data_IF_697886265156
#
_entry.id   IF_697886265156
#
_cell.length_a   1.000
_cell.length_b   1.000
_cell.length_c   1.000
_cell.angle_alpha   90.00
_cell.angle_beta   90.00
_cell.angle_gamma   90.00
#
_symmetry.space_group_name_H-M   'P 1'
#
loop_
_entity.id
_entity.type
_entity.pdbx_description
1 polymer ?
#
# COMPACT_ATOMS: atom_id res chain seq x y z
N UNK A 1 19.51 -25.47 -10.44
CA UNK A 1 20.13 -24.78 -8.76
C UNK A 1 19.36 -23.90 -8.80
N UNK A 2 19.03 -24.28 -7.30
CA UNK A 2 18.04 -23.32 -7.19
C UNK A 2 18.34 -21.97 -6.67
N UNK A 3 17.39 -20.99 -7.55
CA UNK A 3 17.78 -19.82 -7.50
C UNK A 3 17.01 -18.39 -6.45
N UNK A 4 18.38 -17.92 -5.66
CA UNK A 4 18.16 -17.27 -4.96
C UNK A 4 17.64 -15.86 -5.10
N UNK A 5 16.75 -15.27 -4.40
CA UNK A 5 15.88 -14.21 -5.13
C UNK A 5 15.73 -13.22 -3.52
N UNK A 6 16.41 -12.13 -3.34
CA UNK A 6 15.94 -11.02 -2.48
C UNK A 6 15.32 -9.96 -2.83
N UNK A 7 14.17 -9.94 -2.26
CA UNK A 7 13.21 -9.45 -2.54
C UNK A 7 12.98 -7.74 -0.92
N UNK A 8 13.25 -6.64 -1.96
CA UNK A 8 13.05 -5.24 -0.83
C UNK A 8 11.94 -4.91 -0.58
N UNK A 9 11.19 -4.82 0.43
CA UNK A 9 10.22 -4.48 0.69
C UNK A 9 8.82 -5.82 0.67
N UNK A 10 8.11 -5.94 1.86
CA UNK A 10 6.95 -6.88 2.16
C UNK A 10 5.66 -5.96 2.04
N UNK A 11 5.70 -4.77 0.95
CA UNK A 11 4.76 -4.50 0.26
C UNK A 11 3.72 -5.71 -0.36
N UNK A 12 2.54 -5.51 -1.16
CA UNK A 12 1.70 -6.44 -2.01
C UNK A 12 2.91 -6.85 -3.10
N UNK A 13 3.22 -5.20 -3.77
CA UNK A 13 4.05 -6.45 -4.66
C UNK A 13 5.41 -7.52 -4.39
N UNK A 14 6.00 -6.74 -3.36
CA UNK A 14 6.66 -8.13 -3.28
C UNK A 14 6.26 -9.33 -2.42
N UNK A 15 4.88 -9.50 -1.59
CA UNK A 15 4.76 -10.62 -1.36
C UNK A 15 3.87 -10.82 -2.71
N UNK A 16 3.27 -10.54 -3.87
CA UNK A 16 3.00 -11.16 -4.94
C UNK A 16 4.07 -12.06 -5.57
N UNK A 17 5.32 -11.01 -5.35
CA UNK A 17 6.51 -11.86 -6.12
C UNK A 17 6.69 -13.36 -5.44
N UNK A 18 6.75 -13.38 -4.08
CA UNK A 18 7.12 -14.38 -3.36
C UNK A 18 6.07 -15.52 -3.58
N UNK A 19 5.28 -15.08 -3.63
CA UNK A 19 3.58 -15.93 -3.97
C UNK A 19 3.58 -16.70 -5.35
N UNK A 20 3.97 -16.25 -6.17
CA UNK A 20 4.74 -16.18 -7.58
C UNK A 20 5.82 -17.33 -7.69
N UNK A 21 6.65 -17.25 -7.31
CA UNK A 21 7.76 -18.32 -7.09
C UNK A 21 7.52 -19.38 -6.00
N UNK A 22 6.49 -19.38 -5.14
CA UNK A 22 6.32 -20.36 -4.41
C UNK A 22 6.45 -21.47 -4.98
N UNK A 23 5.77 -21.97 -5.67
CA UNK A 23 6.06 -23.06 -6.77
C UNK A 23 7.16 -22.93 -7.88
N UNK A 24 8.20 -22.24 -7.81
CA UNK A 24 9.26 -22.43 -8.79
C UNK A 24 10.33 -22.99 -7.87
N UNK A 25 11.47 -23.29 -7.89
CA UNK A 25 12.87 -24.13 -7.61
C UNK A 25 13.63 -22.53 -7.05
N UNK A 26 13.13 -22.13 -6.18
CA UNK A 26 13.52 -20.74 -5.65
C UNK A 26 13.61 -20.62 -4.40
N UNK A 27 14.35 -19.83 -3.83
CA UNK A 27 14.82 -19.44 -2.55
C UNK A 27 14.50 -17.78 -2.69
N UNK A 28 13.06 -17.43 -1.63
CA UNK A 28 13.25 -16.04 -1.31
C UNK A 28 13.33 -15.61 -0.21
N UNK A 29 14.09 -14.63 0.03
CA UNK A 29 14.30 -13.89 1.11
C UNK A 29 13.43 -12.26 0.84
N UNK A 30 12.91 -11.70 1.95
CA UNK A 30 12.22 -10.27 1.86
C UNK A 30 12.64 -10.05 2.75
N UNK A 31 13.01 -8.68 2.72
CA UNK A 31 13.70 -7.44 4.03
C UNK A 31 12.44 -6.22 3.64
N UNK A 32 11.91 -6.24 5.06
CA UNK A 32 11.16 -5.17 5.22
C UNK A 32 11.27 -3.80 6.26
N UNK A 33 12.06 -2.45 6.12
CA UNK A 33 12.40 -2.16 7.14
C UNK A 33 11.50 -1.90 8.37
N UNK A 34 9.88 -1.76 7.62
CA UNK A 34 8.79 -1.89 9.07
C UNK A 34 8.58 -2.81 10.34
N UNK A 35 7.91 -2.91 10.74
CA UNK A 35 7.49 -3.95 12.10
C UNK A 35 6.87 -5.10 11.23
N UNK A 36 5.75 -4.55 10.06
CA UNK A 36 4.52 -5.48 9.57
C UNK A 36 4.99 -5.80 8.05
N UNK A 37 4.30 -6.62 7.59
CA UNK A 37 3.70 -6.89 6.26
C UNK A 37 2.48 -5.69 6.20
N UNK A 38 2.40 -6.08 4.21
CA UNK A 38 0.97 -4.85 3.87
C UNK A 38 1.29 -3.89 3.49
N UNK A 39 2.51 -3.06 3.44
CA UNK A 39 3.00 -1.38 3.40
C UNK A 39 1.94 -0.49 2.96
N UNK A 40 1.70 -0.08 2.38
CA UNK A 40 0.34 1.06 2.40
C UNK A 40 -0.91 0.20 2.14
N UNK A 41 -1.18 -1.34 2.06
CA UNK A 41 -2.14 -2.14 2.38
C UNK A 41 -1.63 -2.56 4.00
N UNK A 42 -1.59 -1.69 5.59
CA UNK A 42 -1.34 -2.31 6.41
C UNK A 42 -2.61 -1.69 7.05
N UNK A 43 -2.91 -2.33 7.94
CA UNK A 43 -4.02 -2.44 9.23
C UNK A 43 -3.42 -2.34 10.32
N UNK A 44 -3.91 -1.20 11.29
CA UNK A 44 -3.28 -1.12 12.43
C UNK A 44 -4.48 -1.36 13.25
N UNK A 45 -4.41 -1.68 15.01
CA UNK A 45 -5.47 -2.45 15.79
C UNK A 45 -4.91 -1.07 17.32
N UNK A 46 -6.31 -1.08 17.99
CA UNK A 46 -6.00 0.03 18.98
C UNK A 46 -7.22 0.13 19.76
N UNK A 47 -7.74 -0.08 20.89
CA UNK A 47 -8.92 -0.15 21.71
C UNK A 47 -9.80 -1.07 20.75
N UNK A 48 -9.27 -2.10 20.35
CA UNK A 48 -10.38 -3.26 20.11
C UNK A 48 -10.79 -2.71 18.24
N UNK A 49 -10.23 -2.02 18.01
CA UNK A 49 -10.45 -1.50 16.74
C UNK A 49 -9.44 -1.51 15.59
N UNK A 50 -9.90 -2.25 14.49
CA UNK A 50 -8.92 -2.61 13.47
C UNK A 50 -9.28 -1.60 12.34
N UNK A 51 -8.63 -0.85 12.00
CA UNK A 51 -8.52 0.01 10.85
C UNK A 51 -7.34 0.17 9.65
N UNK A 52 -7.67 0.52 8.41
CA UNK A 52 -6.82 0.49 7.18
C UNK A 52 -6.69 1.89 7.01
N UNK A 53 -5.07 2.66 7.38
CA UNK A 53 -5.08 3.75 7.20
C UNK A 53 -4.23 3.96 6.09
N UNK A 54 -4.48 3.24 4.85
CA UNK A 54 -3.97 4.05 4.39
C UNK A 54 -5.00 3.27 2.96
N UNK A 55 -4.47 2.16 1.89
CA UNK A 55 -5.63 1.23 0.83
C UNK A 55 -6.94 0.68 2.14
N UNK A 56 -8.00 1.04 1.70
CA UNK A 56 -9.14 0.56 2.82
C UNK A 56 -9.81 -0.62 2.80
N UNK A 57 -9.52 -1.15 0.98
CA UNK A 57 -10.17 -2.50 0.65
C UNK A 57 -9.66 -2.93 -0.93
N UNK A 58 -10.21 -3.98 -1.05
CA UNK A 58 -9.58 -4.07 -2.36
C UNK A 58 -11.19 -4.50 -3.08
N UNK A 59 -10.72 -4.00 -4.54
CA UNK A 59 -11.95 -3.26 -5.25
C UNK A 59 -11.49 -3.70 -6.96
N UNK A 60 -12.67 -3.73 -7.24
CA UNK A 60 -12.68 -4.08 -9.10
C UNK A 60 -11.73 -5.10 -9.28
N UNK A 61 -11.81 -5.74 -8.55
CA UNK A 61 -11.18 -7.34 -9.06
C UNK A 61 -12.16 -7.87 -10.44
N UNK A 62 -10.78 -8.95 -11.23
CA UNK A 62 -10.82 -9.32 -12.11
C UNK A 62 -10.84 -10.82 -11.98
N UNK A 63 -11.15 -11.44 -12.83
CA UNK A 63 -11.43 -13.39 -12.69
C UNK A 63 -9.80 -13.29 -11.79
N UNK A 64 -9.14 -13.22 -11.94
CA UNK A 64 -7.61 -13.89 -11.34
C UNK A 64 -7.98 -12.99 -9.74
N UNK A 65 -8.03 -11.86 -9.43
CA UNK A 65 -8.23 -11.48 -8.35
C UNK A 65 -9.63 -11.62 -7.43
N UNK A 66 -10.37 -12.34 -8.14
CA UNK A 66 -11.49 -12.99 -7.39
C UNK A 66 -11.30 -14.56 -7.21
N UNK A 67 -10.13 -15.32 -8.10
CA UNK A 67 -10.08 -16.79 -7.72
C UNK A 67 -8.74 -16.78 -6.50
N UNK A 68 -7.97 -15.77 -6.69
CA UNK A 68 -6.88 -15.61 -5.45
C UNK A 68 -7.60 -15.53 -4.12
N UNK A 69 -8.60 -14.23 -3.87
CA UNK A 69 -8.83 -14.30 -2.38
C UNK A 69 -10.12 -15.83 -2.26
N UNK A 70 -10.56 -15.99 -3.47
CA UNK A 70 -11.19 -17.47 -2.85
C UNK A 70 -9.98 -18.35 -2.30
N UNK A 71 -9.35 -18.24 -3.34
CA UNK A 71 -8.35 -19.62 -2.52
C UNK A 71 -7.09 -19.11 -1.63
N UNK A 72 -7.39 -17.64 -0.80
CA UNK A 72 -6.68 -17.45 0.35
C UNK A 72 -7.69 -18.23 1.23
N UNK A 73 -8.83 -18.43 1.49
CA UNK A 73 -9.82 -19.02 1.88
C UNK A 73 -10.85 -17.91 2.86
N UNK A 74 -12.19 -18.37 3.26
CA UNK A 74 -13.06 -17.81 3.63
C UNK A 74 -13.21 -17.29 4.77
N UNK A 75 -12.29 -17.88 5.96
CA UNK A 75 -12.59 -17.59 7.63
C UNK A 75 -12.05 -16.03 7.46
N UNK A 76 -12.92 -15.34 8.15
CA UNK A 76 -13.04 -13.87 8.19
C UNK A 76 -12.89 -12.65 7.15
N UNK A 77 -13.08 -13.30 5.57
CA UNK A 77 -13.22 -12.59 4.68
C UNK A 77 -14.45 -12.22 4.68
N UNK A 78 -14.93 -10.98 4.25
CA UNK A 78 -15.99 -9.89 4.30
C UNK A 78 -16.26 -8.79 3.33
N UNK A 79 -17.08 -8.37 3.10
CA UNK A 79 -17.45 -7.18 1.59
C UNK A 79 -17.98 -6.06 2.44
N UNK A 80 -17.55 -5.02 1.87
CA UNK A 80 -18.36 -3.54 2.54
C UNK A 80 -19.31 -3.20 1.76
N UNK A 81 -20.74 -3.88 2.37
CA UNK A 81 -21.83 -3.52 1.88
C UNK A 81 -22.58 -2.35 1.08
N UNK A 82 -22.13 -1.18 2.19
CA UNK A 82 -22.18 -0.24 1.96
C UNK A 82 -21.79 0.52 0.80
N UNK A 83 -22.31 1.84 -0.23
CA UNK A 83 -21.70 2.44 -1.25
C UNK A 83 -20.94 3.27 -1.18
N UNK A 84 -20.03 3.66 -1.82
CA UNK A 84 -19.21 5.16 -1.96
C UNK A 84 -20.34 6.04 -2.24
N UNK A 85 -20.34 7.42 -1.92
CA UNK A 85 -20.66 7.87 -2.05
C UNK A 85 -19.53 9.48 -2.52
N UNK A 86 -20.25 10.38 -3.47
CA UNK A 86 -19.55 11.65 -3.40
C UNK A 86 -20.03 13.19 -2.74
N UNK A 87 -19.29 13.86 -3.19
CA UNK A 87 -19.05 15.13 -2.32
C UNK A 87 -18.41 16.31 -3.62
N UNK A 88 -18.61 17.39 -3.40
CA UNK A 88 -18.15 18.86 -4.43
C UNK A 88 -17.34 19.46 -3.21
N UNK A 89 -16.97 20.51 -3.69
CA UNK A 89 -15.79 21.99 -3.18
C UNK A 89 -17.30 22.51 -1.66
N UNK A 90 -18.12 22.53 -1.92
CA UNK A 90 -18.54 23.22 -0.86
C UNK A 90 -19.45 21.72 0.58
N UNK A 91 -18.97 20.55 -0.05
CA UNK A 91 -19.50 19.41 0.74
C UNK A 91 -20.82 18.74 0.16
N UNK A 92 -21.31 19.48 -0.71
CA UNK A 92 -22.61 18.70 -0.90
C UNK A 92 -22.50 17.46 -1.23
N UNK A 93 -23.09 16.04 -0.55
CA UNK A 93 -23.33 14.79 -0.79
C UNK A 93 -24.44 14.32 -1.97
N UNK A 94 -23.62 13.29 -2.61
CA UNK A 94 -24.57 12.85 -3.73
C UNK A 94 -23.75 11.49 -4.13
N UNK A 95 -25.46 10.51 -4.23
CA UNK A 95 -24.63 9.01 -4.70
C UNK A 95 -23.96 9.06 -6.38
N UNK A 96 -22.64 8.00 -6.02
CA UNK A 96 -21.77 7.94 -7.11
C UNK A 96 -23.21 7.13 -8.30
N UNK A 97 -22.48 7.14 -9.05
CA UNK A 97 -22.82 6.21 -10.48
C UNK A 97 -23.07 4.44 -9.85
N UNK A 98 -23.96 3.80 -10.21
CA UNK A 98 -24.46 2.44 -9.98
C UNK A 98 -23.42 1.12 -9.92
N UNK A 99 -22.40 1.23 -11.25
CA UNK A 99 -21.89 0.59 -11.24
C UNK A 99 -20.44 0.65 -10.03
N UNK A 100 -20.11 2.19 -9.77
CA UNK A 100 -19.10 1.80 -8.55
C UNK A 100 -19.39 1.03 -7.19
N UNK A 101 -21.11 1.46 -7.48
CA UNK A 101 -21.68 1.20 -5.95
C UNK A 101 -21.84 -0.86 -6.25
N UNK A 102 -21.90 -1.14 -7.00
CA UNK A 102 -22.02 -2.37 -7.49
C UNK A 102 -20.68 -3.46 -7.18
N UNK A 103 -19.66 -2.61 -7.48
CA UNK A 103 -18.39 -3.53 -7.19
C UNK A 103 -18.09 -4.15 -5.93
N UNK A 104 -17.73 -5.15 -5.48
CA UNK A 104 -17.25 -5.44 -4.04
C UNK A 104 -16.25 -4.84 -3.75
N UNK A 105 -16.08 -4.87 -2.39
CA UNK A 105 -15.09 -4.19 -1.72
C UNK A 105 -14.49 -5.28 -0.80
N UNK A 106 -13.72 -6.08 -1.16
CA UNK A 106 -13.26 -7.12 -0.09
C UNK A 106 -12.04 -6.58 0.87
N UNK A 107 -12.51 -7.14 2.11
CA UNK A 107 -11.51 -7.12 3.33
C UNK A 107 -11.33 -8.18 4.11
N UNK A 108 -10.85 -8.01 5.11
CA UNK A 108 -10.99 -9.18 6.18
C UNK A 108 -11.69 -8.05 7.49
N UNK A 109 -12.08 -9.19 8.69
CA UNK A 109 -12.71 -8.57 9.98
C UNK A 109 -11.10 -8.34 10.51
N UNK A 110 -9.60 -8.58 10.68
CA UNK A 110 -8.77 -8.10 10.61
C UNK A 110 -7.93 -7.26 10.34
N UNK A 111 -8.53 -6.51 9.38
CA UNK A 111 -8.18 -5.75 8.02
C UNK A 111 -7.56 -6.42 6.96
N UNK A 112 -7.49 -5.78 6.20
CA UNK A 112 -7.00 -5.26 4.53
C UNK A 112 -5.38 -6.19 4.48
N UNK A 113 -4.64 -6.01 5.51
CA UNK A 113 -3.03 -6.54 5.84
C UNK A 113 -3.28 -8.06 5.47
N UNK A 114 -4.37 -9.27 5.77
CA UNK A 114 -4.57 -10.32 6.02
C UNK A 114 -4.51 -10.91 4.27
N UNK A 115 -4.64 -9.81 3.35
CA UNK A 115 -4.11 -10.46 1.88
C UNK A 115 -2.60 -10.40 1.68
N UNK A 116 -1.83 -9.98 2.70
CA UNK A 116 0.00 -9.76 2.59
C UNK A 116 -0.01 -11.00 3.16
N UNK A 117 -0.55 -11.20 4.50
CA UNK A 117 -0.12 -12.62 5.84
C UNK A 117 -0.82 -13.99 5.09
N UNK A 118 -1.64 -14.04 4.52
CA UNK A 118 -2.64 -14.89 3.93
C UNK A 118 -1.83 -15.81 2.45
N UNK A 119 -1.07 -14.40 1.95
CA UNK A 119 -0.36 -15.20 0.81
C UNK A 119 1.35 -15.61 1.09
N UNK A 120 2.02 -15.02 1.95
CA UNK A 120 3.34 -15.00 2.80
C UNK A 120 2.68 -16.57 3.22
N UNK A 121 1.69 -16.91 3.85
CA UNK A 121 1.42 -18.11 4.76
C UNK A 121 1.19 -19.27 3.86
N UNK A 122 0.90 -18.91 2.31
CA UNK A 122 1.41 -19.66 1.12
C UNK A 122 2.97 -20.35 0.67
N UNK A 123 3.52 -19.31 1.13
CA UNK A 123 5.20 -19.87 0.99
C UNK A 123 6.16 -20.03 2.30
N UNK A 124 7.24 -20.23 1.64
CA UNK A 124 8.63 -20.45 2.73
C UNK A 124 9.48 -19.64 2.46
N UNK A 125 9.24 -17.97 2.40
CA UNK A 125 10.03 -17.37 1.92
C UNK A 125 10.66 -16.68 3.29
N UNK A 126 11.94 -16.38 3.49
CA UNK A 126 12.69 -16.01 4.74
C UNK A 126 12.28 -14.53 5.03
N UNK A 127 11.22 -14.01 5.59
CA UNK A 127 10.91 -12.89 5.95
C UNK A 127 11.91 -12.34 7.23
N UNK A 128 12.46 -11.09 6.73
CA UNK A 128 13.14 -10.26 7.79
C UNK A 128 12.41 -8.79 8.03
N UNK A 129 12.13 -8.56 8.88
CA UNK A 129 10.92 -7.02 9.42
C UNK A 129 12.20 -6.67 10.59
N UNK A 130 11.64 -4.94 10.18
CA UNK A 130 12.78 -4.20 10.65
C UNK A 130 14.23 -4.10 10.27
N UNK A 131 14.26 -4.89 8.93
CA UNK A 131 15.54 -4.60 7.84
C UNK A 131 15.51 -3.68 7.10
N UNK A 132 16.11 -2.46 7.40
CA UNK A 132 16.36 -1.49 5.95
C UNK A 132 17.78 -1.75 5.19
N UNK A 133 17.38 -1.63 4.12
CA UNK A 133 18.59 -1.60 3.16
C UNK A 133 18.92 -0.67 2.80
N UNK A 134 19.83 -0.56 2.71
CA UNK A 134 20.72 0.86 2.25
C UNK A 134 21.76 0.71 0.94
N UNK A 135 22.02 -0.23 0.91
CA UNK A 135 22.86 -0.37 -0.43
C UNK A 135 22.78 -1.70 -1.32
N UNK A 136 22.96 -2.05 -2.03
CA UNK A 136 22.87 -2.85 -3.70
C UNK A 136 24.05 -2.88 -3.78
N UNK A 137 24.70 -4.46 -4.21
CA UNK A 137 25.85 -4.23 -4.71
C UNK A 137 25.93 -5.75 -5.24
N UNK A 138 26.66 -5.79 -6.84
CA UNK A 138 26.61 -6.80 -7.53
C UNK A 138 28.14 -6.84 -7.93
N UNK A 139 28.88 -8.24 -7.80
CA UNK A 139 30.37 -8.63 -7.72
C UNK A 139 30.15 -9.92 -8.35
N UNK A 140 30.93 -9.94 -9.23
CA UNK A 140 31.28 -11.39 -10.01
C UNK A 140 29.97 -12.02 -10.35
N UNK A 141 28.67 -11.40 -10.64
CA UNK A 141 27.20 -11.71 -11.28
C UNK A 141 26.59 -12.25 -9.92
N UNK A 142 26.67 -11.90 -8.97
CA UNK A 142 25.69 -11.82 -7.79
C UNK A 142 25.57 -10.63 -7.19
N UNK A 143 24.24 -10.40 -6.41
CA UNK A 143 23.80 -9.45 -5.75
C UNK A 143 23.70 -9.81 -4.15
N UNK A 144 23.99 -8.92 -3.44
CA UNK A 144 23.89 -8.39 -2.32
C UNK A 144 23.44 -7.27 -1.95
N UNK A 145 22.71 -7.36 -0.41
CA UNK A 145 21.84 -6.40 0.37
C UNK A 145 22.21 -6.26 1.66
N UNK A 146 22.64 -4.74 1.94
CA UNK A 146 23.21 -4.84 3.15
C UNK A 146 22.14 -3.30 3.64
N UNK A 147 22.16 -2.99 5.18
CA UNK A 147 21.86 -2.40 6.01
C UNK A 147 23.09 -1.13 6.19
N UNK A 148 22.76 -0.01 6.91
CA UNK A 148 23.86 0.71 7.43
C UNK A 148 24.51 0.34 8.47
N UNK A 149 24.09 -0.39 9.36
CA UNK A 149 25.30 -1.09 10.30
C UNK A 149 26.11 -2.53 10.05
N UNK A 150 26.18 -2.48 8.79
CA UNK A 150 26.69 -3.69 7.49
C UNK A 150 26.19 -5.07 7.78
N UNK A 151 25.12 -5.21 8.22
CA UNK A 151 24.54 -7.17 7.98
C UNK A 151 24.25 -6.88 6.41
N UNK A 152 24.68 -8.03 5.73
CA UNK A 152 24.70 -8.49 4.60
C UNK A 152 23.78 -9.70 4.48
N UNK A 153 23.21 -9.60 3.19
CA UNK A 153 21.72 -10.78 2.84
C UNK A 153 22.45 -11.33 1.50
N UNK A 154 22.16 -12.14 0.83
CA UNK A 154 22.46 -13.30 0.06
C UNK A 154 23.95 -13.80 0.28
N UNK A 155 24.60 -14.01 -1.03
CA UNK A 155 24.95 -13.77 -2.28
C UNK A 155 23.15 -13.97 -2.92
N UNK A 156 22.62 -13.41 -3.87
CA UNK A 156 20.95 -13.35 -4.32
C UNK A 156 21.82 -13.50 -6.08
N UNK A 157 21.07 -14.22 -6.64
CA UNK A 157 20.91 -14.74 -8.17
C UNK A 157 19.87 -13.18 -9.29
N UNK A 158 19.34 -13.28 -8.32
CA UNK A 158 17.78 -11.74 -8.82
C UNK A 158 17.56 -11.09 -7.39
N UNK A 159 17.50 -9.79 -7.71
CA UNK A 159 16.79 -8.52 -6.80
C UNK A 159 16.00 -8.11 -7.21
N UNK A 160 14.43 -8.12 -6.39
CA UNK A 160 13.37 -7.43 -6.82
C UNK A 160 13.04 -6.41 -5.93
N UNK A 161 13.62 -5.11 -6.43
CA UNK A 161 13.15 -3.84 -5.68
C UNK A 161 11.60 -3.55 -5.90
N UNK A 162 10.84 -3.62 -4.38
CA UNK A 162 9.72 -3.22 -4.51
C UNK A 162 8.86 -1.76 -3.47
N UNK A 163 9.94 -0.76 -3.04
CA UNK A 163 9.55 0.42 -2.64
C UNK A 163 8.92 1.44 -3.28
N UNK A 164 8.26 2.64 -2.71
CA UNK A 164 8.19 3.83 -3.99
C UNK A 164 9.13 4.26 -4.93
N UNK A 165 8.88 4.43 -5.50
CA UNK A 165 9.79 4.69 -6.82
C UNK A 165 10.77 5.83 -6.39
N UNK A 166 10.58 6.98 -5.56
CA UNK A 166 11.52 8.00 -5.25
C UNK A 166 12.41 7.11 -4.05
N UNK A 167 12.05 5.88 -3.31
CA UNK A 167 12.82 5.05 -2.62
C UNK A 167 13.67 4.40 -3.27
N UNK A 168 13.36 3.71 -4.19
CA UNK A 168 13.92 2.88 -5.11
C UNK A 168 15.49 3.81 -5.76
N UNK A 169 14.75 4.62 -6.55
CA UNK A 169 15.60 5.91 -6.91
C UNK A 169 17.24 6.36 -5.70
N UNK A 170 16.22 6.39 -4.55
CA UNK A 170 17.70 6.58 -3.65
C UNK A 170 18.47 5.45 -3.08
N UNK A 171 18.04 4.07 -3.41
CA UNK A 171 18.47 2.73 -2.85
C UNK A 171 19.84 2.62 -4.34
N UNK A 172 19.06 3.01 -5.30
CA UNK A 172 19.72 3.04 -6.86
C UNK A 172 20.55 3.74 -6.63
N UNK A 173 20.98 5.35 -5.96
CA UNK A 173 21.61 6.00 -6.13
C UNK A 173 23.27 5.49 -4.83
N UNK A 174 23.01 4.30 -4.26
CA UNK A 174 23.67 3.95 -3.55
C UNK A 174 23.90 2.75 -4.08
N UNK A 175 23.41 1.78 -5.24
CA UNK A 175 23.58 0.73 -5.68
C UNK A 175 24.69 0.90 -6.18
N UNK A 176 26.25 -0.26 -5.86
CA UNK A 176 27.18 -0.53 -6.26
C UNK A 176 26.89 -1.59 -7.64
N UNK A 177 26.94 -1.01 -8.90
CA UNK A 177 26.76 -1.76 -10.00
C UNK A 177 27.85 -1.37 -11.34
N UNK A 178 28.99 -1.69 -11.88
CA UNK A 178 29.36 -0.98 -12.88
C UNK A 178 28.90 -1.48 -13.99
N UNK A 179 27.77 -1.05 -14.33
CA UNK A 179 26.94 -0.93 -15.77
C UNK A 179 26.02 0.17 -15.90
N UNK A 180 26.26 0.68 -16.88
CA UNK A 180 25.68 2.27 -17.50
C UNK A 180 24.08 2.17 -17.36
N UNK A 181 23.50 1.28 -17.44
CA UNK A 181 22.29 1.00 -17.37
C UNK A 181 21.82 1.64 -16.20
N UNK A 182 22.22 1.60 -14.88
CA UNK A 182 22.28 2.02 -13.51
C UNK A 182 21.79 3.10 -13.56
N UNK A 183 22.42 4.11 -14.00
CA UNK A 183 21.91 6.27 -14.12
C UNK A 183 20.85 5.73 -14.87
N UNK A 184 20.49 5.20 -16.06
CA UNK A 184 19.20 5.16 -16.60
C UNK A 184 17.92 5.29 -15.87
N UNK A 185 18.54 3.79 -15.31
CA UNK A 185 16.80 3.16 -14.35
C UNK A 185 17.11 4.10 -13.58
N UNK A 186 17.92 4.77 -12.78
CA UNK A 186 18.20 5.52 -11.51
C UNK A 186 17.29 6.86 -12.17
N UNK A 187 17.64 7.36 -13.12
CA UNK A 187 16.80 8.77 -13.53
C UNK A 187 15.51 8.65 -14.37
N UNK A 188 15.12 7.40 -14.85
CA UNK A 188 13.73 7.21 -15.23
C UNK A 188 12.91 7.02 -13.77
N UNK A 189 13.70 5.99 -12.63
CA UNK A 189 12.52 5.76 -11.26
C UNK A 189 12.73 7.02 -10.84
N UNK A 190 13.40 7.99 -10.54
CA UNK A 190 13.43 8.57 -9.81
C UNK A 190 12.29 10.01 -10.76
N UNK A 191 12.17 9.64 -11.79
CA UNK A 191 11.18 11.19 -12.35
C UNK A 191 9.90 10.97 -11.80
N UNK A 192 9.55 9.46 -11.18
CA UNK A 192 7.63 9.14 -11.20
C UNK A 192 7.48 10.12 -9.75
N UNK A 193 6.27 10.64 -10.30
CA UNK A 193 5.86 11.51 -9.66
C UNK A 193 4.72 10.99 -8.49
N UNK A 194 4.88 11.63 -7.13
CA UNK A 194 4.45 11.08 -6.29
C UNK A 194 3.35 11.87 -5.25
N UNK A 195 1.87 11.71 -4.80
CA UNK A 195 1.47 12.77 -4.15
C UNK A 195 1.46 12.23 -2.61
N UNK A 196 1.69 12.79 -1.91
CA UNK A 196 1.27 13.32 -0.48
C UNK A 196 0.56 13.37 -0.16
N UNK A 197 0.02 12.31 1.15
CA UNK A 197 -1.72 11.99 1.40
C UNK A 197 -1.50 12.24 3.14
N UNK A 198 -1.87 12.79 3.94
CA UNK A 198 -2.05 12.48 5.41
C UNK A 198 -3.35 11.89 5.35
N UNK A 199 -3.23 11.09 6.14
CA UNK A 199 -4.34 10.28 6.97
C UNK A 199 -4.63 10.80 8.59
N UNK A 200 -5.69 11.04 8.65
CA UNK A 200 -6.23 10.89 9.89
C UNK A 200 -7.17 10.47 10.37
N UNK A 201 -7.27 9.86 11.41
CA UNK A 201 -7.80 7.95 12.46
C UNK A 201 -8.40 9.17 13.36
N UNK A 202 -9.97 9.07 13.67
CA UNK A 202 -10.99 10.00 14.27
C UNK A 202 -11.77 8.85 14.97
N UNK A 203 -12.11 8.13 15.96
CA UNK A 203 -13.01 7.68 17.09
C UNK A 203 -13.48 8.83 17.74
N UNK A 204 -14.69 7.83 17.71
CA UNK A 204 -16.43 8.24 18.44
C UNK A 204 -16.85 7.35 19.23
N UNK A 205 -17.14 7.61 20.73
CA UNK A 205 -18.22 6.17 21.54
C UNK A 205 -19.73 6.85 21.25
N UNK A 206 -19.98 7.10 19.42
CA UNK A 206 -21.03 6.70 19.47
C UNK A 206 -20.82 6.55 18.12
N UNK A 207 -22.36 5.88 17.93
CA UNK A 207 -22.23 5.71 15.93
C UNK A 207 -23.63 6.25 15.28
N UNK A 208 -23.68 7.05 14.21
CA UNK A 208 -24.65 7.37 13.31
C UNK A 208 -24.94 6.46 12.12
N UNK A 209 -26.35 6.26 11.66
CA UNK A 209 -26.67 5.75 10.29
C UNK A 209 -26.44 6.64 9.26
N UNK A 210 -25.37 6.14 8.00
CA UNK A 210 -25.41 7.00 7.13
C UNK A 210 -25.88 6.03 5.94
N UNK A 211 -25.99 6.11 5.24
CA UNK A 211 -26.18 4.97 4.12
C UNK A 211 -24.97 4.70 2.69
N UNK A 212 -24.03 5.27 3.48
CA UNK A 212 -22.87 5.24 2.76
C UNK A 212 -21.34 4.49 3.33
N UNK A 213 -20.77 3.73 2.84
CA UNK A 213 -18.97 3.44 3.32
C UNK A 213 -18.46 4.80 3.19
N UNK A 214 -18.31 5.28 2.28
CA UNK A 214 -17.14 6.20 2.16
C UNK A 214 -17.61 7.37 1.25
N UNK A 215 -17.26 8.68 1.23
CA UNK A 215 -16.98 9.68 0.61
C UNK A 215 -16.08 10.07 0.27
N UNK A 216 -15.95 10.21 -1.18
CA UNK A 216 -14.74 10.74 -2.34
C UNK A 216 -14.66 12.43 -2.55
N UNK A 217 -14.32 13.34 -2.28
CA UNK A 217 -14.32 14.25 -3.20
C UNK A 217 -14.29 13.95 -4.82
N UNK A 218 -15.23 13.86 -5.57
CA UNK A 218 -15.01 13.87 -6.81
C UNK A 218 -14.46 15.22 -7.94
N UNK A 219 -14.42 16.18 -7.73
CA UNK A 219 -14.09 17.34 -8.34
C UNK A 219 -12.60 18.01 -7.68
N UNK A 220 -11.81 17.22 -6.67
CA UNK A 220 -10.79 17.75 -5.96
C UNK A 220 -10.68 19.11 -5.47
N UNK A 221 -11.58 19.75 -5.14
CA UNK A 221 -11.31 20.54 -4.33
C UNK A 221 -11.55 20.93 -2.74
N UNK A 222 -11.54 20.21 -2.42
CA UNK A 222 -12.00 19.76 -1.18
C UNK A 222 -10.48 19.77 -0.45
N UNK A 223 -10.85 19.83 1.27
CA UNK A 223 -9.41 19.71 1.55
C UNK A 223 -9.41 18.38 2.23
N UNK A 224 -10.91 17.74 2.46
CA UNK A 224 -10.78 16.19 2.57
C UNK A 224 -10.84 15.71 1.12
N UNK A 225 -9.96 14.56 0.44
CA UNK A 225 -10.18 13.67 -0.30
C UNK A 225 -11.29 12.53 -0.42
N UNK A 226 -10.78 11.75 0.96
CA UNK A 226 -11.56 10.43 1.28
C UNK A 226 -11.97 10.47 2.70
N UNK A 227 -13.17 10.11 3.31
CA UNK A 227 -13.15 9.76 4.45
C UNK A 227 -14.23 8.66 4.50
N UNK A 228 -14.03 7.37 5.05
CA UNK A 228 -14.41 6.68 5.12
C UNK A 228 -14.76 5.63 6.54
N UNK A 229 -16.12 5.02 6.64
CA UNK A 229 -16.33 4.38 8.29
C UNK A 229 -15.95 3.59 8.33
N UNK A 230 -15.06 2.51 9.15
CA UNK A 230 -14.27 1.32 9.53
C UNK A 230 -15.47 0.46 10.36
N UNK A 231 -16.17 1.12 10.64
CA UNK A 231 -17.86 0.17 11.54
C UNK A 231 -18.31 -0.50 10.37
N UNK A 232 -18.48 -0.27 9.31
CA UNK A 232 -19.11 -0.54 8.03
C UNK A 232 -18.29 -1.85 7.63
N UNK A 233 -17.05 -2.37 8.04
CA UNK A 233 -16.13 -3.65 8.34
C UNK A 233 -16.29 -4.48 9.06
N UNK A 234 -17.11 -5.34 9.14
CA UNK A 234 -17.18 -6.90 10.44
C UNK A 234 -16.42 -6.60 11.24
N UNK A 235 -16.41 -6.74 12.58
CA UNK A 235 -14.95 -6.67 13.28
C UNK A 235 -14.02 -5.68 13.13
N UNK A 236 -14.49 -4.46 12.91
CA UNK A 236 -13.55 -3.54 12.89
C UNK A 236 -13.26 -2.53 13.93
N UNK A 237 -14.96 -2.23 14.47
CA UNK A 237 -15.12 -1.28 15.14
C UNK A 237 -16.45 -2.44 16.46
N UNK A 238 -15.93 -1.94 17.20
CA UNK A 238 -17.40 -2.47 18.90
C UNK A 238 -18.83 -1.35 18.07
N UNK A 239 -19.86 -2.40 18.50
CA UNK A 239 -21.07 -1.96 18.23
C UNK A 239 -21.21 -0.67 18.89
N UNK A 240 -22.23 0.38 17.89
CA UNK A 240 -22.94 1.56 18.38
C UNK A 240 -21.57 2.45 18.71
N UNK A 241 -20.39 2.43 18.26
CA UNK A 241 -18.87 2.82 18.13
C UNK A 241 -18.77 3.65 16.56
N UNK A 242 -17.97 4.68 16.34
CA UNK A 242 -17.58 4.99 14.94
C UNK A 242 -15.84 5.38 14.81
N UNK A 243 -15.37 5.19 13.95
CA UNK A 243 -13.93 5.45 13.59
C UNK A 243 -14.10 5.51 12.34
N UNK A 244 -13.88 6.96 11.98
CA UNK A 244 -13.65 7.53 10.44
C UNK A 244 -11.94 7.63 10.48
N UNK A 245 -11.68 7.19 8.99
CA UNK A 245 -10.37 7.69 8.43
C UNK A 245 -10.80 8.11 7.25
N UNK A 246 -9.77 9.59 7.83
CA UNK A 246 -9.66 11.37 7.22
C UNK A 246 -8.60 10.88 6.23
N UNK A 247 -8.72 10.69 4.63
CA UNK A 247 -7.52 10.92 4.21
C UNK A 247 -7.37 12.19 3.36
N UNK A 248 -6.96 13.27 3.58
CA UNK A 248 -7.05 14.42 3.36
C UNK A 248 -6.23 14.61 2.05
N UNK A 249 -6.42 15.97 0.89
CA UNK A 249 -6.13 16.36 -0.16
C UNK A 249 -4.67 16.53 -0.22
N UNK A 250 -4.14 16.42 -1.53
CA UNK A 250 -2.67 16.23 -1.57
C UNK A 250 -2.28 17.79 -1.16
N UNK A 251 -3.09 18.58 -1.18
CA UNK A 251 -2.52 20.49 -1.16
C UNK A 251 -2.52 20.73 0.17
N UNK A 252 -3.88 20.07 1.15
CA UNK A 252 -3.97 20.34 2.43
C UNK A 252 -2.74 19.39 3.23
N UNK A 253 -2.07 17.97 2.86
CA UNK A 253 -1.57 16.75 3.02
C UNK A 253 0.23 17.68 3.35
N UNK A 254 0.11 18.27 2.38
CA UNK A 254 2.14 18.93 1.34
C UNK A 254 2.04 19.62 2.66
N UNK A 255 0.99 20.83 2.92
CA UNK A 255 1.20 21.91 3.90
C UNK A 255 1.31 21.69 5.26
N UNK A 256 0.81 20.58 5.81
CA UNK A 256 0.55 20.53 7.07
C UNK A 256 1.32 19.06 7.30
N UNK A 257 1.89 18.60 6.06
CA UNK A 257 2.83 17.39 6.41
C UNK A 257 3.95 17.19 7.59
N UNK A 258 4.43 17.95 8.20
CA UNK A 258 5.10 18.23 9.96
C UNK A 258 4.34 18.70 10.64
N UNK A 259 3.35 19.14 10.74
CA UNK A 259 2.29 19.52 12.10
C UNK A 259 1.69 18.47 12.80
N UNK A 260 2.57 18.26 14.15
CA UNK A 260 2.08 17.35 15.09
C UNK A 260 0.43 17.06 15.33
N UNK A 261 0.09 15.99 15.56
CA UNK A 261 -1.30 15.04 15.51
C UNK A 261 -2.24 15.73 16.55
N UNK A 262 -1.34 16.35 17.24
CA UNK A 262 -2.37 17.76 18.32
C UNK A 262 -2.72 18.86 17.39
N UNK A 263 -2.16 19.06 16.36
CA UNK A 263 -2.97 20.02 15.91
C UNK A 263 -4.02 19.96 14.54
N UNK A 264 -3.02 18.61 13.66
CA UNK A 264 -3.89 18.13 12.46
C UNK A 264 -5.15 17.33 13.11
N UNK A 265 -5.07 16.79 13.98
CA UNK A 265 -6.44 16.07 14.62
C UNK A 265 -7.75 16.83 14.69
N UNK A 266 -7.59 17.65 15.47
CA UNK A 266 -8.85 18.72 15.82
C UNK A 266 -9.02 19.73 14.26
N UNK A 267 -8.22 19.84 13.29
CA UNK A 267 -8.33 20.37 12.32
C UNK A 267 -8.58 19.68 11.21
N UNK A 268 -8.67 18.59 10.98
CA UNK A 268 -9.21 17.57 10.21
C UNK A 268 -11.16 17.30 10.96
N UNK A 269 -10.40 16.72 12.30
CA UNK A 269 -11.97 16.81 12.94
C UNK A 269 -13.12 17.61 12.97
N UNK A 270 -12.57 19.08 12.13
CA UNK A 270 -12.81 20.27 12.35
C UNK A 270 -13.95 19.79 10.78
N UNK A 271 -13.23 19.78 9.58
CA UNK A 271 -13.88 19.48 8.31
C UNK A 271 -14.40 18.08 7.96
N UNK A 272 -14.17 17.51 8.86
CA UNK A 272 -15.26 15.87 8.78
C UNK A 272 -16.77 16.53 9.63
N UNK A 273 -16.72 17.25 10.50
CA UNK A 273 -17.70 17.83 11.19
C UNK A 273 -18.41 18.99 10.28
N UNK A 274 -18.15 19.29 9.28
CA UNK A 274 -18.17 20.16 8.61
C UNK A 274 -19.31 19.81 7.18
N UNK A 275 -18.24 18.46 6.98
CA UNK A 275 -18.73 17.71 5.86
C UNK A 275 -19.87 17.11 6.10
N UNK A 276 -20.13 16.58 7.31
CA UNK A 276 -21.40 15.34 8.06
C UNK A 276 -22.60 16.92 8.42
N UNK A 277 -22.39 18.10 8.75
CA UNK A 277 -23.20 18.86 9.34
C UNK A 277 -24.04 18.33 10.64
N UNK A 278 -22.45 17.98 11.30
CA UNK A 278 -22.71 17.35 12.78
C UNK A 278 -21.49 17.96 13.77
N UNK A 279 -21.88 18.36 14.40
CA UNK A 279 -20.78 19.03 15.20
C UNK A 279 -20.36 18.30 16.48
N UNK A 280 -21.05 17.26 16.78
CA UNK A 280 -20.04 16.42 17.70
C UNK A 280 -18.92 15.36 17.08
N UNK A 281 -18.91 15.27 15.84
CA UNK A 281 -17.87 14.95 15.23
C UNK A 281 -16.38 15.95 15.29
N UNK A 282 -16.49 17.16 16.06
CA UNK A 282 -14.99 18.17 16.85
C UNK A 282 -14.72 17.72 17.66
N UNK A 283 -15.07 16.55 18.45
CA UNK A 283 -14.28 15.81 19.32
C UNK A 283 -14.45 14.25 19.59
N UNK A 284 -13.53 13.63 18.95
CA UNK A 284 -12.85 12.64 18.73
C UNK A 284 -12.34 12.08 20.46
N UNK A 285 -12.50 11.12 20.88
CA UNK A 285 -12.31 10.51 22.12
C UNK A 285 -10.73 10.14 21.94
N UNK A 286 -10.54 9.53 20.86
CA UNK A 286 -8.71 9.49 20.62
C UNK A 286 -8.38 9.64 19.02
N UNK A 287 -7.62 10.05 18.59
CA UNK A 287 -7.38 9.86 17.40
C UNK A 287 -5.77 9.26 16.94
N UNK A 288 -5.49 9.06 15.76
CA UNK A 288 -4.32 8.37 15.27
C UNK A 288 -3.96 9.07 14.09
N UNK A 289 -2.67 9.15 13.64
CA UNK A 289 -2.39 9.51 11.77
C UNK A 289 -1.47 8.78 11.17
N UNK A 290 -1.34 8.89 10.13
CA UNK A 290 -0.10 8.42 9.13
C UNK A 290 0.20 9.49 8.04
N UNK A 291 1.47 10.18 7.97
CA UNK A 291 1.62 10.27 7.06
C UNK A 291 2.18 10.11 5.63
N UNK A 292 1.85 9.94 4.50
CA UNK A 292 2.14 8.81 3.07
C UNK A 292 2.58 10.10 2.49
N UNK A 293 3.80 10.20 2.37
CA UNK A 293 4.72 11.36 1.57
C UNK A 293 4.88 10.75 0.54
N UNK A 294 4.89 9.34 0.43
CA UNK A 294 4.90 8.63 -1.11
C UNK A 294 3.68 7.52 -1.09
N UNK A 295 2.44 8.51 -1.67
CA UNK A 295 1.43 7.65 -1.27
C UNK A 295 0.62 6.77 -2.52
N UNK A 296 0.35 7.61 -3.33
CA UNK A 296 -0.02 6.97 -4.90
C UNK A 296 1.22 8.26 -5.73
N UNK A 297 1.29 7.00 -6.91
CA UNK A 297 1.78 7.62 -8.13
C UNK A 297 1.11 8.13 -8.97
N UNK A 298 1.33 9.05 -9.69
CA UNK A 298 0.15 9.81 -10.24
C UNK A 298 0.32 9.34 -11.89
N UNK A 299 1.23 8.67 -12.52
CA UNK A 299 2.04 8.15 -13.64
C UNK A 299 2.98 7.11 -13.43
N UNK A 300 3.10 6.23 -14.47
CA UNK A 300 4.04 4.97 -14.40
C UNK A 300 5.03 5.60 -15.17
N UNK A 301 6.36 4.83 -14.55
CA UNK A 301 7.42 4.74 -15.15
C UNK A 301 7.69 3.98 -16.74
N UNK A 302 8.63 4.17 -17.34
CA UNK A 302 8.95 3.02 -18.77
C UNK A 302 9.13 1.71 -18.13
N UNK A 303 8.65 1.20 -18.84
CA UNK A 303 9.07 -0.66 -18.19
C UNK A 303 9.89 -1.21 -19.27
N UNK A 304 10.08 -0.30 -20.30
CA UNK A 304 11.23 -0.85 -21.37
C UNK A 304 12.52 -0.47 -20.68
N UNK A 305 12.88 0.63 -19.95
CA UNK A 305 13.89 1.14 -19.05
C UNK A 305 14.36 -0.04 -17.86
N UNK A 306 13.25 -0.40 -17.55
CA UNK A 306 13.54 -1.17 -16.49
C UNK A 306 13.42 -2.74 -16.95
N UNK A 307 13.13 -3.24 -17.71
CA UNK A 307 13.13 -4.39 -18.01
C UNK A 307 14.68 -4.71 -18.73
N UNK A 308 15.09 -3.96 -19.27
CA UNK A 308 16.70 -3.80 -19.76
C UNK A 308 17.71 -4.32 -18.72
N UNK A 309 17.57 -4.31 -17.37
CA UNK A 309 18.53 -4.70 -16.62
C UNK A 309 18.09 -6.15 -15.75
N UNK A 310 17.59 -6.54 -16.44
CA UNK A 310 16.03 -8.25 -15.93
C UNK A 310 17.62 -9.14 -16.30
N UNK A 311 18.43 -9.23 -17.28
CA UNK A 311 19.05 -10.05 -17.75
C UNK A 311 20.33 -10.05 -17.04
N UNK A 312 20.81 -9.04 -16.07
CA UNK A 312 21.79 -9.09 -14.88
C UNK A 312 20.81 -9.22 -13.71
N UNK A 313 19.93 -9.93 -13.59
CA UNK A 313 19.60 -10.30 -12.01
C UNK A 313 18.79 -8.71 -11.31
N UNK A 314 18.86 -7.41 -12.02
CA UNK A 314 17.71 -6.62 -11.22
C UNK A 314 16.59 -6.49 -11.53
N UNK A 315 15.39 -5.89 -10.92
CA UNK A 315 13.95 -6.23 -11.27
C UNK A 315 13.60 -5.14 -10.48
N UNK A 316 12.48 -5.20 -10.69
CA UNK A 316 11.52 -4.16 -10.07
C UNK A 316 9.93 -4.65 -10.40
N UNK A 317 8.96 -4.02 -9.16
CA UNK A 317 7.73 -4.02 -9.14
C UNK A 317 6.76 -3.13 -8.31
N UNK A 318 5.52 -2.63 -8.37
CA UNK A 318 4.99 -1.73 -7.57
C UNK A 318 3.87 -1.49 -8.28
N UNK A 319 2.62 -0.38 -7.82
CA UNK A 319 2.16 0.51 -8.85
C UNK A 319 2.61 1.31 -8.92
N UNK A 320 3.87 2.09 -8.96
CA UNK A 320 4.13 3.40 -9.32
C UNK A 320 5.25 2.38 -10.66
N UNK A 321 5.13 1.62 -11.23
CA UNK A 321 5.65 0.51 -12.39
C UNK A 321 4.18 0.63 -13.37
N UNK A 322 3.22 0.17 -12.82
CA UNK A 322 1.80 0.62 -13.56
C UNK A 322 1.38 1.34 -13.99
N UNK A 323 1.69 2.64 -13.06
CA UNK A 323 1.30 3.74 -13.30
C UNK A 323 0.02 3.78 -12.29
N UNK A 324 -0.38 3.15 -11.35
CA UNK A 324 -2.15 3.42 -10.81
C UNK A 324 -1.71 2.61 -9.40
N UNK A 325 -2.01 3.65 -8.39
CA UNK A 325 -2.31 3.52 -6.88
C UNK A 325 -3.41 2.64 -6.72
N UNK A 326 -3.35 1.22 -6.77
CA UNK A 326 -4.47 0.60 -6.26
C UNK A 326 -3.66 -1.29 -5.95
N UNK A 327 -4.08 -1.42 -5.15
CA UNK A 327 -3.53 -3.08 -4.34
C UNK A 327 -3.42 -3.76 -5.24
N UNK A 328 -4.62 -4.18 -5.76
CA UNK A 328 -4.40 -5.79 -6.60
C UNK A 328 -3.57 -4.98 -7.68
N UNK A 329 -3.59 -3.83 -8.63
CA UNK A 329 -2.22 -3.48 -9.62
C UNK A 329 -1.00 -3.69 -9.13
N UNK A 330 -0.25 -3.41 -7.85
CA UNK A 330 0.72 -3.94 -7.06
C UNK A 330 1.03 -5.17 -6.78
N UNK A 331 0.22 -6.18 -6.19
CA UNK A 331 -0.18 -7.27 -6.34
C UNK A 331 0.51 -8.24 -7.54
N UNK A 332 -0.49 -7.60 -9.00
CA UNK A 332 -0.14 -8.53 -9.98
C UNK A 332 1.04 -8.21 -10.35
N UNK A 333 1.57 -7.08 -10.47
CA UNK A 333 2.90 -6.65 -11.11
C UNK A 333 4.00 -7.32 -10.62
N UNK A 334 3.91 -7.57 -9.30
CA UNK A 334 4.84 -8.17 -8.04
C UNK A 334 4.71 -9.65 -8.56
N UNK A 335 3.68 -10.17 -8.55
CA UNK A 335 3.13 -11.51 -9.18
C UNK A 335 4.17 -11.45 -10.15
N UNK A 336 3.30 -10.77 -11.54
CA UNK A 336 4.48 -10.60 -13.03
C UNK A 336 5.72 -10.83 -13.00
N UNK A 337 6.33 -10.39 -11.71
CA UNK A 337 7.49 -10.17 -11.99
C UNK A 337 7.95 -11.24 -11.02
N UNK A 338 7.51 -12.00 -10.28
CA UNK A 338 8.23 -13.44 -9.79
C UNK A 338 8.01 -14.30 -10.43
N UNK A 339 7.25 -14.83 -11.84
CA UNK A 339 7.27 -15.33 -12.58
C UNK A 339 8.41 -15.09 -13.69
N UNK A 340 8.40 -13.70 -13.94
CA UNK A 340 9.80 -13.63 -15.43
C UNK A 340 10.69 -13.95 -13.97
N UNK A 341 10.86 -13.64 -12.98
CA UNK A 341 12.49 -14.19 -12.20
C UNK A 341 12.28 -15.72 -12.52
N UNK A 342 11.45 -16.76 -12.16
CA UNK A 342 11.30 -18.28 -12.54
C UNK A 342 11.61 -18.61 -13.68
N UNK A 343 11.31 -17.96 -15.06
CA UNK A 343 11.40 -18.18 -15.87
C UNK A 343 12.78 -18.10 -16.83
N UNK A 344 13.71 -17.40 -16.03
CA UNK A 344 14.79 -16.69 -16.41
C UNK A 344 15.66 -17.72 -16.84
N UNK A 345 16.65 -18.19 -17.51
CA UNK A 345 17.47 -19.09 -17.99
C UNK A 345 19.02 -19.13 -17.26
#
# INVERSE_FOLDING_TARGET
MTRRVGVVGAGVAGVGAAHALADADAEVTILEKSGGVGGRAATRRRHDCHYDHGANYVKNVDERTESLISDLGADGLTTIEEPVWTFDAAGELSESDRAENESRKWTWTEGITQLAKRLLDRTDADLHLRTRIETVAQEDGAWTLSESDGEEFGPFDDVLLTPPAPQTAALLDMTRWDDDRLDEVRRAVGAVPYRTIRTVVLHYPFAEEYPWYGLVNADKEHEIGWLSREECKDGHVPDGESLLVAQMSPEWSAERYAEPLDEVGPAAAGLVAELLGEDRYRAPDWTDDQGWRLALPDEGVDEAVLRSTADAGLHFAGDWVVGEGRVQRALWNGYDAGERIADRD
#
